data_IF_799653619893
#
_entry.id   IF_799653619893
#
_cell.length_a   1.000
_cell.length_b   1.000
_cell.length_c   1.000
_cell.angle_alpha   90.00
_cell.angle_beta   90.00
_cell.angle_gamma   90.00
#
_symmetry.space_group_name_H-M   'P 1'
#
loop_
_entity.id
_entity.type
_entity.pdbx_description
1 polymer ?
#
# COMPACT_ATOMS: atom_id res chain seq x y z
N UNK A 1 -9.73 -2.27 14.20
CA UNK A 1 -8.58 -0.64 14.06
C UNK A 1 -7.30 -1.65 14.72
N UNK A 2 -6.20 -1.26 13.51
CA UNK A 2 -4.81 -1.66 13.48
C UNK A 2 -4.02 -1.23 14.99
N UNK A 3 -3.70 -1.44 15.86
CA UNK A 3 -3.50 -1.37 17.14
C UNK A 3 -1.92 -0.19 16.91
N UNK A 4 -1.29 -0.44 15.87
CA UNK A 4 0.12 0.39 15.19
C UNK A 4 0.38 -0.22 13.85
N UNK A 5 0.32 1.21 12.98
CA UNK A 5 0.65 1.30 11.65
C UNK A 5 1.97 2.14 11.34
N UNK A 6 3.52 1.96 11.09
CA UNK A 6 3.81 2.67 10.37
C UNK A 6 4.53 2.72 8.92
N UNK A 7 4.42 3.60 8.26
CA UNK A 7 4.12 3.86 6.77
C UNK A 7 5.19 4.51 6.75
N UNK A 8 6.28 4.25 5.16
CA UNK A 8 7.48 4.86 4.94
C UNK A 8 7.24 4.77 3.10
N UNK A 9 7.46 5.49 2.72
CA UNK A 9 7.82 5.87 1.25
C UNK A 9 8.86 6.32 0.66
N UNK A 10 9.26 5.80 -0.56
CA UNK A 10 10.19 6.63 -1.25
C UNK A 10 10.29 6.29 -2.83
N UNK A 11 10.97 7.41 -3.77
CA UNK A 11 10.83 7.07 -5.01
C UNK A 11 12.33 6.36 -5.82
N UNK A 12 12.56 5.97 -6.14
CA UNK A 12 13.91 5.67 -7.01
C UNK A 12 13.47 5.14 -8.37
N UNK A 13 14.57 6.08 -9.24
CA UNK A 13 14.38 5.44 -10.52
C UNK A 13 12.81 5.30 -11.03
N UNK A 14 11.65 5.99 -10.86
CA UNK A 14 10.37 5.69 -11.18
C UNK A 14 9.50 4.64 -10.76
N UNK A 15 10.57 3.97 -9.80
CA UNK A 15 9.46 2.74 -8.83
C UNK A 15 9.30 3.55 -7.93
N UNK A 16 8.24 3.18 -7.01
CA UNK A 16 7.81 3.83 -5.71
C UNK A 16 7.67 2.55 -4.93
N UNK A 17 8.17 2.67 -3.61
CA UNK A 17 8.63 1.50 -2.94
C UNK A 17 8.19 1.98 -1.50
N UNK A 18 6.45 1.62 -1.20
CA UNK A 18 5.98 1.55 0.30
C UNK A 18 6.42 0.76 1.20
N UNK A 19 7.09 0.91 2.52
CA UNK A 19 7.61 -0.27 3.34
C UNK A 19 6.22 0.18 4.98
N UNK A 20 5.43 -0.92 5.36
CA UNK A 20 4.60 -1.41 5.90
C UNK A 20 4.79 -1.75 7.22
N UNK A 21 4.78 -1.86 8.21
CA UNK A 21 4.87 -2.91 9.19
C UNK A 21 3.46 -2.25 9.91
N UNK A 22 2.64 -3.32 10.51
CA UNK A 22 1.19 -3.79 11.17
C UNK A 22 1.54 -4.02 12.79
N UNK A 23 1.40 -3.95 13.60
CA UNK A 23 1.86 -4.74 14.50
C UNK A 23 0.92 -5.78 15.33
N UNK A 24 -0.24 -5.59 14.47
CA UNK A 24 -1.43 -6.27 15.34
C UNK A 24 -0.92 -8.06 14.45
N UNK A 25 -1.02 -9.30 14.98
CA UNK A 25 -1.36 -10.45 14.77
C UNK A 25 -2.51 -10.89 13.78
N UNK A 26 -2.15 -10.90 13.07
CA UNK A 26 -3.32 -11.07 11.68
C UNK A 26 -2.32 -11.39 10.80
N UNK A 27 -3.31 -13.04 10.33
CA UNK A 27 -2.58 -13.48 8.86
C UNK A 27 -3.89 -12.55 8.38
N UNK A 28 -3.33 -11.61 7.20
CA UNK A 28 -3.65 -10.80 6.52
C UNK A 28 -2.74 -10.73 5.12
N UNK A 29 -4.04 -10.10 4.16
CA UNK A 29 -3.31 -9.92 2.99
C UNK A 29 -3.61 -7.97 2.51
N UNK A 30 -2.14 -7.44 2.42
CA UNK A 30 -2.65 -6.08 1.54
C UNK A 30 -2.89 -5.68 0.10
N UNK A 31 -3.85 -5.04 0.55
CA UNK A 31 -4.29 -4.29 -0.82
C UNK A 31 -4.14 -2.63 -0.85
N UNK A 32 -3.93 -2.05 -1.61
CA UNK A 32 -3.53 -0.08 -2.10
C UNK A 32 -4.25 0.59 -3.23
N UNK A 33 -4.94 1.27 -2.42
CA UNK A 33 -5.72 2.67 -3.63
C UNK A 33 -4.94 4.15 -3.50
N UNK A 34 -5.02 4.48 -4.32
CA UNK A 34 -4.21 5.88 -4.99
C UNK A 34 -5.25 6.75 -5.28
N UNK A 35 -5.50 7.69 -4.43
CA UNK A 35 -6.74 8.88 -4.76
C UNK A 35 -5.40 10.48 -5.30
N UNK A 36 -5.56 10.80 -6.03
CA UNK A 36 -5.21 11.50 -6.84
C UNK A 36 -5.29 13.03 -6.33
N UNK A 37 -5.01 13.99 -5.22
CA UNK A 37 -5.31 15.16 -4.71
C UNK A 37 -5.85 16.15 -5.64
N UNK A 38 -5.07 16.19 -6.76
CA UNK A 38 -5.78 17.59 -7.42
C UNK A 38 -6.88 17.03 -8.24
N UNK A 39 -6.83 15.79 -8.68
CA UNK A 39 -8.19 15.82 -10.27
C UNK A 39 -9.17 14.67 -8.79
N UNK A 40 -9.18 14.16 -7.75
CA UNK A 40 -9.72 13.51 -6.68
C UNK A 40 -9.66 12.24 -7.47
N UNK A 41 -9.01 11.60 -8.72
CA UNK A 41 -9.36 9.97 -9.07
C UNK A 41 -8.55 9.26 -8.13
N UNK A 42 -9.29 8.21 -8.72
CA UNK A 42 -8.76 6.55 -7.46
C UNK A 42 -8.74 5.96 -8.64
N UNK A 43 -7.26 5.28 -7.99
CA UNK A 43 -6.78 4.38 -9.42
C UNK A 43 -6.65 3.18 -8.15
N UNK A 44 -7.23 1.78 -8.48
CA UNK A 44 -6.94 0.49 -7.96
C UNK A 44 -6.56 -0.48 -8.63
N UNK A 45 -6.39 -0.24 -10.39
CA UNK A 45 -5.79 -0.76 -10.90
C UNK A 45 -4.53 -1.21 -11.33
N UNK A 46 -3.04 -1.17 -10.29
CA UNK A 46 -2.03 -0.57 -10.28
C UNK A 46 -1.40 -2.21 -10.18
N UNK A 47 -0.75 -2.61 -11.16
CA UNK A 47 -0.09 -3.69 -10.78
C UNK A 47 1.24 -3.35 -9.88
N UNK A 48 1.58 -4.04 -9.03
CA UNK A 48 2.39 -3.82 -7.54
C UNK A 48 2.63 -5.22 -7.48
N UNK A 49 3.92 -5.45 -7.14
CA UNK A 49 4.68 -6.71 -6.24
C UNK A 49 4.13 -6.51 -4.48
N UNK A 50 3.55 -7.11 -3.78
CA UNK A 50 3.71 -7.31 -2.79
C UNK A 50 4.67 -8.94 -1.63
N UNK A 51 5.31 -7.68 -1.22
CA UNK A 51 6.70 -8.72 -0.39
C UNK A 51 6.63 -9.05 1.10
N UNK A 52 6.38 -9.71 1.64
CA UNK A 52 6.43 -9.91 3.29
C UNK A 52 8.28 -10.22 3.52
N UNK A 53 8.33 -8.96 4.08
CA UNK A 53 10.15 -9.08 4.40
C UNK A 53 10.21 -9.63 5.79
N UNK A 54 9.27 -9.49 6.47
CA UNK A 54 9.36 -10.19 7.89
C UNK A 54 7.99 -10.22 8.76
N UNK A 55 7.79 -10.90 9.67
CA UNK A 55 6.17 -11.23 10.09
C UNK A 55 5.96 -9.78 10.83
N UNK A 56 5.06 -10.04 10.10
CA UNK A 56 3.98 -8.41 10.02
C UNK A 56 4.30 -6.96 9.06
N UNK A 57 5.66 -7.41 8.30
CA UNK A 57 5.94 -6.18 7.68
C UNK A 57 6.60 -6.38 6.41
N UNK A 58 5.73 -5.65 5.23
CA UNK A 58 4.78 -5.95 4.31
C UNK A 58 5.80 -4.37 3.38
N UNK A 59 6.42 -4.92 1.92
CA UNK A 59 6.89 -3.49 1.25
C UNK A 59 5.68 -3.91 -0.17
N UNK A 60 5.86 -2.82 -0.37
CA UNK A 60 5.00 -2.59 -1.81
C UNK A 60 5.80 -1.76 -2.93
N UNK A 61 6.43 -2.66 -3.98
CA UNK A 61 6.73 -2.09 -5.05
C UNK A 61 6.05 -2.05 -6.40
N UNK A 62 5.90 -0.61 -6.88
CA UNK A 62 5.30 -0.38 -8.12
C UNK A 62 5.92 0.25 -8.69
N UNK A 63 5.94 0.24 -10.27
CA UNK A 63 6.30 1.55 -11.36
C UNK A 63 5.41 2.68 -10.87
N UNK A 64 6.06 3.69 -10.57
CA UNK A 64 5.41 5.15 -10.62
C UNK A 64 4.79 5.26 -11.88
N UNK A 65 5.37 5.18 -12.81
CA UNK A 65 4.93 5.44 -14.35
C UNK A 65 2.86 5.02 -14.48
N UNK A 66 2.80 4.49 -14.25
CA UNK A 66 1.55 4.04 -14.10
C UNK A 66 0.66 5.38 -13.43
N UNK A 67 1.03 6.08 -12.41
CA UNK A 67 0.67 7.30 -12.11
C UNK A 67 0.98 8.20 -13.03
N UNK A 68 -0.40 8.58 -13.40
CA UNK A 68 -0.34 10.29 -13.61
C UNK A 68 0.87 11.11 -12.57
N UNK A 69 1.75 12.04 -13.09
CA UNK A 69 2.41 13.37 -12.10
C UNK A 69 1.24 13.88 -11.32
N UNK A 70 1.26 14.08 -10.08
CA UNK A 70 0.95 14.40 -8.62
C UNK A 70 1.44 14.19 -7.66
N UNK A 71 -0.08 14.32 -6.49
CA UNK A 71 0.19 14.02 -5.12
C UNK A 71 -0.62 13.20 -5.23
N UNK A 72 -0.76 12.18 -4.23
CA UNK A 72 -1.68 11.09 -4.05
C UNK A 72 -1.92 10.82 -2.69
N UNK A 73 -3.30 10.53 -1.77
CA UNK A 73 -3.56 10.29 -1.05
C UNK A 73 -3.11 8.49 -1.14
N UNK A 74 -2.55 7.66 -0.21
CA UNK A 74 -2.50 6.26 -0.55
C UNK A 74 -3.10 5.87 0.67
N UNK A 75 -4.30 4.67 0.42
CA UNK A 75 -4.98 3.88 1.36
C UNK A 75 -4.37 3.00 1.64
N UNK A 76 -3.97 2.21 2.76
CA UNK A 76 -3.89 0.81 2.79
C UNK A 76 -5.28 -0.14 3.47
N UNK A 77 -5.49 -1.15 2.76
CA UNK A 77 -6.75 -2.15 3.54
C UNK A 77 -5.85 -3.25 3.75
N UNK A 78 -6.30 -3.70 5.16
CA UNK A 78 -5.72 -5.28 5.45
C UNK A 78 -7.06 -5.98 5.28
N UNK A 79 -6.53 -7.67 4.38
CA UNK A 79 -7.80 -8.28 4.38
C UNK A 79 -7.42 -9.48 5.05
N UNK A 80 -8.27 -9.83 6.08
CA UNK A 80 -8.27 -11.15 6.83
C UNK A 80 -8.60 -12.28 5.95
N UNK A 81 -7.61 -13.71 6.38
CA UNK A 81 -8.20 -14.84 5.79
C UNK A 81 -9.80 -15.00 5.65
N UNK A 82 -10.34 -14.57 6.59
CA UNK A 82 -11.90 -15.02 6.10
C UNK A 82 -12.43 -13.77 5.12
N UNK A 83 -11.64 -13.09 4.87
CA UNK A 83 -12.17 -12.10 3.69
C UNK A 83 -12.47 -10.78 4.05
N UNK A 84 -12.72 -10.62 5.66
CA UNK A 84 -13.03 -8.88 6.11
C UNK A 84 -12.19 -7.90 5.60
N UNK A 85 -12.37 -7.07 4.96
CA UNK A 85 -11.84 -5.63 4.79
C UNK A 85 -11.83 -5.07 6.30
N UNK A 86 -10.27 -4.43 6.39
CA UNK A 86 -9.95 -3.91 7.35
C UNK A 86 -9.48 -2.78 7.32
#
# INVERSE_FOLDING_TARGET
VFSGTDISNDVVSDILQINVTITDDLDCTLDVEFKNETTGAVVTSIDYTLIEISDNVWQIILDSSQLSDGYYDITLYAKDLAGNIK
#
